data_IF_236213051439
#
_entry.id   IF_236213051439
#
_cell.length_a   1.000
_cell.length_b   1.000
_cell.length_c   1.000
_cell.angle_alpha   90.00
_cell.angle_beta   90.00
_cell.angle_gamma   90.00
#
_symmetry.space_group_name_H-M   'P 1'
#
loop_
_entity.id
_entity.type
_entity.pdbx_description
1 polymer ?
#
# COMPACT_ATOMS: atom_id res chain seq x y z
N UNK A 1 -34.48 -33.20 60.36
CA UNK A 1 -33.64 -34.33 59.35
C UNK A 1 -34.41 -34.75 57.54
N UNK A 2 -33.69 -33.34 56.56
CA UNK A 2 -34.03 -33.58 55.72
C UNK A 2 -33.32 -32.50 55.03
N UNK A 3 -32.02 -32.94 53.68
CA UNK A 3 -30.94 -31.81 53.69
C UNK A 3 -31.36 -31.20 52.23
N UNK A 4 -31.08 -29.89 52.39
CA UNK A 4 -31.66 -28.53 51.37
C UNK A 4 -30.56 -28.78 49.97
N UNK A 5 -30.71 -29.19 49.10
CA UNK A 5 -30.31 -29.22 48.15
C UNK A 5 -29.63 -27.97 47.39
N UNK A 6 -28.00 -28.10 47.44
CA UNK A 6 -27.80 -26.70 47.11
C UNK A 6 -27.36 -27.54 45.17
N UNK A 7 -28.10 -26.30 44.79
CA UNK A 7 -28.23 -26.45 43.42
C UNK A 7 -27.12 -24.59 43.00
N UNK A 8 -25.73 -25.25 42.89
CA UNK A 8 -25.05 -24.49 42.45
C UNK A 8 -24.63 -24.08 41.06
N UNK A 9 -24.82 -23.54 40.25
CA UNK A 9 -25.33 -22.74 38.82
C UNK A 9 -24.16 -23.60 37.92
N UNK A 10 -24.30 -23.29 36.63
CA UNK A 10 -23.22 -23.58 35.61
C UNK A 10 -22.05 -22.86 35.89
N UNK A 11 -20.94 -23.41 35.98
CA UNK A 11 -19.63 -22.62 35.75
C UNK A 11 -19.19 -22.16 34.33
N UNK A 12 -19.59 -21.04 33.71
CA UNK A 12 -19.58 -20.51 32.84
C UNK A 12 -17.63 -20.55 32.31
N UNK A 13 -17.18 -21.27 31.87
CA UNK A 13 -15.43 -21.29 31.68
C UNK A 13 -15.31 -20.38 30.74
N UNK A 14 -15.46 -19.72 30.94
CA UNK A 14 -14.66 -18.32 30.28
C UNK A 14 -13.40 -18.80 29.84
N UNK A 15 -13.21 -19.24 28.92
CA UNK A 15 -11.90 -19.79 28.24
C UNK A 15 -11.33 -18.64 27.44
N UNK A 16 -10.26 -18.14 28.69
CA UNK A 16 -9.02 -17.22 28.30
C UNK A 16 -8.74 -17.67 27.13
N UNK A 17 -8.71 -16.91 26.30
CA UNK A 17 -7.51 -16.71 24.51
C UNK A 17 -6.72 -16.18 25.33
N UNK A 18 -5.43 -17.02 24.90
CA UNK A 18 -4.41 -16.33 25.71
C UNK A 18 -3.99 -15.05 24.41
N UNK A 19 -4.01 -14.20 25.37
CA UNK A 19 -3.74 -13.12 24.13
C UNK A 19 -2.37 -12.67 23.98
N UNK A 20 -1.47 -13.86 22.68
CA UNK A 20 0.13 -13.28 22.46
C UNK A 20 0.57 -12.02 22.91
N UNK A 21 1.63 -12.04 24.11
CA UNK A 21 2.09 -10.51 24.31
C UNK A 21 2.48 -9.89 22.55
N UNK A 22 2.21 -8.53 23.36
CA UNK A 22 2.63 -7.85 22.15
C UNK A 22 4.25 -6.88 22.07
N UNK A 23 4.73 -7.04 21.38
CA UNK A 23 6.05 -6.28 20.72
C UNK A 23 5.26 -4.82 20.83
N UNK A 24 6.12 -3.99 21.29
CA UNK A 24 5.83 -2.48 20.81
C UNK A 24 7.11 -1.69 21.17
N UNK A 25 7.63 -0.98 19.67
CA UNK A 25 8.64 -0.03 19.48
C UNK A 25 7.83 1.00 19.46
N UNK A 26 9.04 2.15 19.73
CA UNK A 26 8.89 3.86 19.81
C UNK A 26 10.01 4.73 19.09
N UNK A 27 9.47 5.40 18.28
CA UNK A 27 10.13 7.08 17.96
C UNK A 27 10.93 6.64 16.95
N UNK A 28 12.32 6.47 16.74
CA UNK A 28 12.91 6.08 15.55
C UNK A 28 13.11 4.50 15.22
N UNK A 29 13.29 4.01 16.05
CA UNK A 29 13.15 2.40 16.22
C UNK A 29 12.35 1.91 15.06
N UNK A 30 10.97 2.10 15.77
CA UNK A 30 10.13 1.36 14.63
C UNK A 30 9.60 2.57 13.18
N UNK A 31 10.33 3.67 13.46
CA UNK A 31 9.56 3.94 11.88
C UNK A 31 11.07 3.51 10.64
N UNK A 32 12.10 3.39 11.20
CA UNK A 32 13.22 2.81 10.63
C UNK A 32 12.40 1.22 9.85
N UNK A 33 11.95 0.33 10.62
CA UNK A 33 11.89 -0.62 10.05
C UNK A 33 10.80 -0.44 9.17
N UNK A 34 9.48 0.09 9.99
CA UNK A 34 8.32 0.30 9.20
C UNK A 34 8.75 1.22 7.32
N UNK A 35 10.17 1.46 7.36
CA UNK A 35 10.35 2.24 6.19
C UNK A 35 11.18 1.38 5.61
N UNK A 36 11.95 0.28 6.20
CA UNK A 36 12.09 -0.79 5.18
C UNK A 36 11.23 -1.44 4.77
N UNK A 37 10.39 -1.93 5.32
CA UNK A 37 8.98 -2.44 4.47
C UNK A 37 8.07 -1.39 3.40
N UNK A 38 8.19 -0.51 3.59
CA UNK A 38 7.73 0.64 2.40
C UNK A 38 8.85 0.21 1.07
N UNK A 39 10.10 0.18 1.68
CA UNK A 39 10.98 0.42 0.39
C UNK A 39 10.94 -0.99 -0.40
N UNK A 40 10.85 -2.58 0.44
CA UNK A 40 10.46 -3.21 -0.02
C UNK A 40 9.35 -3.60 -0.70
N UNK A 41 8.26 -2.89 -0.72
CA UNK A 41 7.23 -3.23 -1.60
C UNK A 41 7.31 -2.42 -2.35
N UNK A 42 7.73 -1.44 -2.79
CA UNK A 42 7.94 0.17 -3.39
C UNK A 42 8.60 -0.26 -4.80
N UNK A 43 10.18 -1.16 -3.96
CA UNK A 43 11.47 -1.38 -5.16
C UNK A 43 10.80 -2.34 -5.46
N UNK A 44 10.00 -3.60 -5.28
CA UNK A 44 9.15 -4.52 -6.25
C UNK A 44 8.07 -3.84 -7.12
N UNK A 45 7.53 -2.86 -7.07
CA UNK A 45 6.44 -2.50 -7.49
C UNK A 45 6.81 -1.25 -8.23
N UNK A 46 7.83 -1.16 -8.27
CA UNK A 46 8.17 0.35 -9.44
C UNK A 46 8.92 -0.21 -10.44
N UNK A 47 9.51 -1.34 -10.49
CA UNK A 47 10.19 -1.72 -11.79
C UNK A 47 9.08 -2.29 -12.82
N UNK A 48 7.81 -2.40 -12.55
CA UNK A 48 6.52 -2.39 -13.70
C UNK A 48 6.17 -1.03 -14.33
N UNK A 49 6.69 -0.17 -13.57
CA UNK A 49 6.36 1.03 -13.89
C UNK A 49 6.66 1.25 -15.62
N UNK A 50 5.82 2.06 -16.20
CA UNK A 50 5.55 2.52 -17.41
C UNK A 50 5.39 1.48 -18.65
N UNK A 51 5.69 1.89 -20.01
CA UNK A 51 5.63 0.85 -21.10
C UNK A 51 7.09 -0.28 -21.08
N UNK A 52 8.20 0.76 -21.08
CA UNK A 52 9.94 -0.30 -20.77
C UNK A 52 9.77 -0.69 -19.13
N UNK A 53 8.33 -0.83 -18.62
CA UNK A 53 8.35 -1.97 -17.45
C UNK A 53 8.65 -3.21 -17.45
N UNK A 54 9.04 -3.49 -16.83
CA UNK A 54 10.37 -4.87 -16.59
C UNK A 54 9.27 -6.34 -15.68
N UNK A 55 9.35 -7.22 -16.44
CA UNK A 55 8.20 -8.63 -15.95
C UNK A 55 8.94 -9.03 -14.19
N UNK A 56 8.17 -8.94 -13.49
CA UNK A 56 7.90 -9.69 -12.04
C UNK A 56 7.80 -11.04 -11.60
N UNK A 57 8.64 -11.98 -11.60
CA UNK A 57 8.06 -13.66 -11.86
C UNK A 57 7.89 -13.44 -9.73
N UNK A 58 6.87 -14.40 -9.85
CA UNK A 58 6.22 -14.72 -8.40
C UNK A 58 5.85 -16.13 -8.30
N UNK A 59 6.30 -16.45 -6.79
CA UNK A 59 6.74 -17.75 -7.11
C UNK A 59 4.94 -18.30 -6.26
N UNK A 60 4.71 -19.28 -7.02
CA UNK A 60 3.32 -20.44 -6.73
C UNK A 60 3.69 -21.28 -5.95
N UNK A 61 3.02 -21.76 -4.81
CA UNK A 61 2.65 -22.74 -4.18
C UNK A 61 3.35 -24.56 -5.05
N UNK A 62 2.47 -24.39 -6.04
CA UNK A 62 1.92 -25.17 -7.00
C UNK A 62 1.73 -24.80 -8.58
N UNK A 63 2.65 -25.47 -9.37
CA UNK A 63 2.49 -25.18 -10.72
C UNK A 63 3.75 -23.97 -11.21
N UNK A 64 3.55 -23.79 -12.33
CA UNK A 64 4.39 -22.69 -13.37
C UNK A 64 4.58 -21.31 -12.52
N UNK A 65 5.69 -20.90 -12.10
CA UNK A 65 5.29 -19.36 -11.37
C UNK A 65 4.21 -18.39 -12.15
N UNK A 66 4.02 -17.28 -11.67
CA UNK A 66 3.27 -16.08 -12.30
C UNK A 66 4.38 -15.44 -12.75
N UNK A 67 4.11 -14.70 -13.80
CA UNK A 67 5.32 -13.95 -14.47
C UNK A 67 3.79 -12.65 -14.99
N UNK A 68 4.50 -11.60 -14.43
CA UNK A 68 3.39 -10.54 -14.62
C UNK A 68 4.44 -8.52 -14.44
N UNK A 69 3.38 -7.84 -15.33
CA UNK A 69 4.14 -6.18 -15.47
C UNK A 69 2.66 -5.83 -14.26
N UNK A 70 2.21 -6.17 -13.73
CA UNK A 70 0.97 -5.60 -12.82
C UNK A 70 1.28 -5.64 -11.17
N UNK A 71 1.50 -4.07 -11.09
CA UNK A 71 1.81 -3.10 -9.87
C UNK A 71 1.34 -3.67 -9.00
N UNK A 72 -0.49 -4.28 -9.40
CA UNK A 72 -1.06 -4.35 -7.99
C UNK A 72 -1.29 -5.95 -7.56
N UNK A 73 -0.93 -7.07 -8.76
CA UNK A 73 -0.39 -8.13 -8.11
C UNK A 73 0.55 -8.29 -8.06
N UNK A 74 1.79 -7.74 -8.01
CA UNK A 74 3.33 -7.44 -7.38
C UNK A 74 2.73 -7.12 -5.99
N UNK A 75 2.32 -5.82 -5.73
CA UNK A 75 2.13 -5.81 -3.94
C UNK A 75 1.05 -6.36 -3.19
N UNK A 76 0.07 -6.98 -4.13
CA UNK A 76 -0.72 -8.28 -2.82
C UNK A 76 0.13 -9.12 -2.78
N UNK A 77 1.15 -9.76 -3.72
CA UNK A 77 2.10 -10.93 -2.94
C UNK A 77 2.98 -11.01 -1.93
N UNK A 78 3.29 -9.18 -1.78
CA UNK A 78 4.89 -9.10 -0.85
C UNK A 78 3.92 -9.37 0.92
N UNK A 79 4.62 -9.92 1.33
CA UNK A 79 4.12 -10.11 2.95
C UNK A 79 5.80 -10.49 3.46
N UNK A 80 5.75 -9.46 4.70
CA UNK A 80 7.88 -9.69 4.90
C UNK A 80 7.35 -10.50 6.69
N UNK A 81 8.24 -10.83 6.70
CA UNK A 81 8.63 -11.98 8.44
C UNK A 81 8.45 -11.14 9.33
N UNK A 82 9.07 -9.93 9.24
CA UNK A 82 9.17 -8.80 10.56
C UNK A 82 7.70 -8.21 10.42
N UNK A 83 7.04 -8.05 11.63
CA UNK A 83 6.51 -7.62 12.11
C UNK A 83 6.06 -6.11 11.69
N UNK A 84 7.14 -5.64 11.87
CA UNK A 84 7.38 -3.91 11.66
C UNK A 84 7.50 -3.27 10.65
N UNK A 85 8.44 -3.76 9.61
CA UNK A 85 8.26 -4.44 8.33
C UNK A 85 7.44 -5.13 7.86
N UNK A 86 6.65 -5.07 7.60
CA UNK A 86 5.20 -5.83 6.90
C UNK A 86 4.42 -4.78 7.61
N UNK A 87 4.29 -4.57 8.78
CA UNK A 87 3.40 -3.57 8.63
C UNK A 87 3.26 -1.94 7.81
N UNK A 88 4.55 -1.79 7.63
CA UNK A 88 5.15 -0.69 6.54
C UNK A 88 4.74 -1.56 5.09
N UNK A 89 4.97 -2.45 4.77
CA UNK A 89 4.22 -2.54 3.14
C UNK A 89 2.99 -2.53 3.38
N UNK A 90 2.64 -3.51 4.27
CA UNK A 90 0.77 -3.41 4.03
C UNK A 90 0.23 -1.88 4.35
N UNK A 91 0.88 -0.79 4.74
CA UNK A 91 0.29 0.64 4.67
C UNK A 91 0.28 0.91 2.89
N UNK A 92 1.49 0.67 2.21
CA UNK A 92 1.50 0.70 0.86
C UNK A 92 0.90 -0.07 0.20
N UNK A 93 0.45 -1.20 0.36
CA UNK A 93 -0.32 -1.83 -0.46
C UNK A 93 -2.02 -1.27 -0.68
N UNK A 94 -2.08 -0.87 0.87
CA UNK A 94 -3.34 -0.33 1.08
C UNK A 94 -3.73 0.87 0.29
N UNK A 95 -2.45 1.98 -0.09
CA UNK A 95 -2.93 3.26 -0.87
C UNK A 95 -2.36 2.35 -2.31
N UNK A 96 -2.20 1.83 -3.04
CA UNK A 96 -2.10 1.05 -3.97
C UNK A 96 -3.42 0.10 -4.18
N UNK A 97 -3.84 -0.10 -3.34
CA UNK A 97 -5.01 -1.14 -3.64
C UNK A 97 -6.81 0.35 -3.29
N UNK A 98 -6.39 1.24 -3.34
CA UNK A 98 -7.13 2.31 -3.40
C UNK A 98 -6.87 3.11 -4.75
N UNK A 99 -5.81 3.07 -4.94
CA UNK A 99 -5.39 3.80 -6.33
C UNK A 99 -6.16 3.15 -7.15
N UNK A 100 -6.14 1.88 -7.20
CA UNK A 100 -6.86 1.07 -8.39
C UNK A 100 -8.16 0.90 -8.30
N UNK A 101 -8.71 0.71 -6.92
CA UNK A 101 -10.16 0.79 -6.88
C UNK A 101 -11.29 2.17 -7.10
N UNK A 102 -10.01 3.03 -7.00
CA UNK A 102 -10.44 4.59 -7.40
C UNK A 102 -10.68 5.05 -8.95
N UNK A 103 -9.65 4.41 -9.73
CA UNK A 103 -8.79 4.61 -10.59
C UNK A 103 -8.71 3.51 -11.85
N UNK A 104 -8.67 2.56 -11.21
CA UNK A 104 -8.33 1.77 -12.16
C UNK A 104 -7.00 1.43 -12.61
N UNK A 105 -6.19 2.41 -12.30
CA UNK A 105 -5.01 2.75 -12.90
C UNK A 105 -4.11 3.49 -12.02
N UNK A 106 -2.46 3.40 -11.87
CA UNK A 106 -1.49 4.78 -11.22
C UNK A 106 -1.16 3.73 -9.64
N UNK A 107 -1.36 2.65 -9.82
CA UNK A 107 -1.15 1.89 -8.33
C UNK A 107 0.39 2.02 -8.19
N UNK A 108 1.24 1.56 -9.38
CA UNK A 108 2.58 1.66 -9.36
C UNK A 108 3.33 3.13 -9.06
N UNK A 109 2.37 4.22 -9.58
CA UNK A 109 2.83 5.94 -9.61
C UNK A 109 2.19 6.22 -8.06
N UNK A 110 1.47 5.75 -7.72
CA UNK A 110 0.83 6.15 -6.22
C UNK A 110 2.01 5.48 -5.19
N UNK A 111 2.53 4.59 -5.29
CA UNK A 111 3.41 3.47 -4.18
C UNK A 111 4.85 4.46 -4.39
N UNK A 112 5.28 4.83 -5.53
CA UNK A 112 5.99 5.28 -5.66
C UNK A 112 6.19 6.58 -5.26
N UNK A 113 5.02 7.50 -5.25
CA UNK A 113 4.83 9.10 -4.50
C UNK A 113 4.80 8.64 -2.95
N UNK A 114 4.04 7.74 -2.42
CA UNK A 114 3.96 7.46 -0.83
C UNK A 114 5.77 7.04 -0.82
N UNK A 115 6.36 6.35 -1.29
CA UNK A 115 7.56 5.83 -1.05
C UNK A 115 8.93 7.19 -0.76
N UNK A 116 8.48 7.75 -1.55
CA UNK A 116 9.58 8.63 -1.86
C UNK A 116 8.76 9.74 -0.47
N UNK A 117 7.80 10.16 -0.36
CA UNK A 117 6.76 11.55 0.79
C UNK A 117 7.43 10.58 2.13
N UNK A 118 7.01 9.52 2.18
CA UNK A 118 7.73 9.00 3.55
C UNK A 118 9.26 8.81 3.67
N UNK A 119 9.78 8.81 2.14
CA UNK A 119 11.58 8.75 3.10
C UNK A 119 11.70 10.30 3.19
N UNK A 120 11.45 11.21 2.50
CA UNK A 120 11.67 12.59 2.63
C UNK A 120 11.14 12.78 4.34
N UNK A 121 9.77 12.77 4.40
CA UNK A 121 8.78 12.95 5.62
C UNK A 121 10.20 12.67 6.84
N UNK A 122 10.41 10.98 7.03
CA UNK A 122 11.20 10.89 7.54
C UNK A 122 12.46 11.17 8.45
N UNK A 123 13.09 11.33 7.04
CA UNK A 123 14.59 12.70 7.08
C UNK A 123 14.23 13.65 7.67
N UNK A 124 13.04 14.55 7.39
CA UNK A 124 12.70 16.06 8.45
C UNK A 124 12.58 15.79 9.37
N UNK A 125 12.11 14.59 9.90
CA UNK A 125 11.59 14.56 11.67
C UNK A 125 12.19 14.17 12.13
N UNK A 126 13.71 13.59 11.57
CA UNK A 126 14.68 13.26 12.18
C UNK A 126 15.77 14.59 12.35
N UNK A 127 15.45 15.19 11.58
CA UNK A 127 16.19 16.85 11.74
C UNK A 127 15.86 17.69 12.72
N UNK A 128 14.30 16.97 13.49
CA UNK A 128 13.72 17.63 14.60
C UNK A 128 12.71 18.55 14.00
N UNK A 129 12.23 17.96 12.50
CA UNK A 129 10.70 19.26 12.40
C UNK A 129 9.47 18.69 12.95
N UNK A 130 8.39 18.97 12.76
CA UNK A 130 7.37 18.47 13.50
C UNK A 130 6.53 17.78 12.45
N UNK A 131 6.52 16.26 12.50
CA UNK A 131 5.54 15.55 11.82
C UNK A 131 4.56 16.26 11.37
N UNK A 132 3.49 16.90 12.15
CA UNK A 132 2.07 17.47 12.42
C UNK A 132 2.06 18.55 10.77
N UNK A 133 3.23 19.17 11.29
CA UNK A 133 3.58 20.29 10.45
C UNK A 133 4.28 20.26 9.18
N UNK A 134 4.96 19.31 9.02
CA UNK A 134 5.12 18.58 7.64
C UNK A 134 3.76 17.81 6.49
N UNK A 135 3.18 17.47 7.62
CA UNK A 135 1.79 16.51 7.37
C UNK A 135 1.16 17.87 6.95
N UNK A 136 0.42 18.79 7.40
CA UNK A 136 -0.06 20.10 6.74
C UNK A 136 0.37 20.88 5.69
N UNK A 137 1.86 20.61 5.76
CA UNK A 137 2.63 21.33 4.11
C UNK A 137 2.01 20.20 2.97
N UNK A 138 2.23 19.21 3.45
CA UNK A 138 2.06 18.11 2.51
C UNK A 138 0.77 18.12 1.98
N UNK A 139 -0.51 18.32 2.38
CA UNK A 139 -1.84 18.57 2.36
C UNK A 139 -1.95 19.39 1.42
N UNK A 140 -1.83 20.73 2.33
CA UNK A 140 -1.80 22.01 1.32
C UNK A 140 -1.19 21.97 0.12
N UNK A 141 0.29 21.25 -0.24
CA UNK A 141 0.85 21.31 -1.33
C UNK A 141 -0.15 20.27 -2.84
N UNK A 142 -0.37 19.30 -1.97
CA UNK A 142 -1.36 18.39 -2.70
C UNK A 142 -2.57 18.71 -3.37
N UNK A 143 -3.28 19.92 -2.44
CA UNK A 143 -4.19 20.38 -2.74
C UNK A 143 -3.78 21.27 -3.65
N UNK A 144 -3.13 22.09 -3.90
CA UNK A 144 -2.63 23.21 -5.08
C UNK A 144 -2.23 22.26 -6.18
N UNK A 145 -1.63 21.15 -6.01
CA UNK A 145 -1.12 20.53 -7.51
C UNK A 145 -2.24 19.52 -8.19
N UNK A 146 -3.11 19.15 -7.32
CA UNK A 146 -4.51 18.76 -7.82
C UNK A 146 -5.29 19.65 -8.40
N UNK A 147 -5.67 20.81 -8.09
CA UNK A 147 -6.33 21.86 -8.71
C UNK A 147 -5.31 22.30 -9.71
N UNK A 148 -4.29 22.54 -10.01
CA UNK A 148 -3.44 22.87 -10.92
C UNK A 148 -3.39 21.56 -12.24
N UNK A 149 -3.84 20.50 -11.88
CA UNK A 149 -3.75 19.26 -12.73
C UNK A 149 -5.08 19.41 -13.60
N UNK A 150 -6.03 19.65 -12.64
CA UNK A 150 -7.13 19.73 -13.14
C UNK A 150 -7.14 20.94 -14.61
N UNK A 151 -6.96 22.09 -14.02
CA UNK A 151 -6.52 23.07 -15.12
C UNK A 151 -5.90 22.68 -16.53
N UNK A 152 -4.89 22.23 -16.24
CA UNK A 152 -3.98 21.14 -16.82
C UNK A 152 -4.67 20.30 -18.32
N UNK A 153 -5.89 19.84 -17.34
CA UNK A 153 -6.47 18.59 -18.02
C UNK A 153 -7.12 18.78 -19.19
N UNK A 154 -7.07 18.02 -20.26
CA UNK A 154 -7.60 17.68 -21.45
C UNK A 154 -8.76 16.77 -21.76
N UNK A 155 -10.09 17.49 -21.60
CA UNK A 155 -11.44 16.48 -22.13
C UNK A 155 -10.98 15.58 -23.28
N UNK A 156 -11.31 14.33 -23.17
CA UNK A 156 -11.09 13.32 -23.67
C UNK A 156 -12.44 12.63 -24.68
N UNK A 157 -12.53 14.12 -25.74
CA UNK A 157 -13.94 13.89 -26.16
C UNK A 157 -14.49 13.12 -27.78
N UNK A 158 -13.11 12.97 -28.47
CA UNK A 158 -13.33 12.32 -29.55
C UNK A 158 -12.70 10.94 -29.56
N UNK A 159 -13.30 10.12 -30.46
CA UNK A 159 -12.54 8.52 -30.86
C UNK A 159 -10.98 8.40 -30.76
N UNK A 160 -10.41 9.17 -31.78
CA UNK A 160 -8.95 9.42 -32.22
C UNK A 160 -8.09 9.76 -30.40
N UNK A 161 -8.74 10.49 -29.53
CA UNK A 161 -8.28 10.68 -28.07
C UNK A 161 -8.34 9.27 -27.37
N UNK A 162 -9.48 8.61 -27.91
CA UNK A 162 -9.87 7.36 -26.76
C UNK A 162 -9.14 6.52 -27.55
N UNK A 163 -8.78 6.36 -28.62
CA UNK A 163 -8.04 5.33 -28.99
C UNK A 163 -6.64 5.51 -28.24
N UNK A 164 -6.01 6.44 -28.57
CA UNK A 164 -4.82 6.99 -27.91
C UNK A 164 -4.93 6.75 -26.19
N UNK A 165 -5.59 6.50 -25.22
CA UNK A 165 -5.78 6.77 -24.47
C UNK A 165 -5.81 5.47 -23.89
N UNK A 166 -6.41 4.13 -24.76
CA UNK A 166 -5.81 3.00 -24.60
C UNK A 166 -5.16 1.91 -25.27
N UNK A 167 -4.26 2.57 -26.21
CA UNK A 167 -3.19 2.27 -26.91
C UNK A 167 -1.79 2.39 -25.61
N UNK A 168 -2.14 3.97 -24.96
CA UNK A 168 -0.95 3.81 -24.00
C UNK A 168 -1.26 3.17 -22.76
N UNK A 169 -2.80 2.81 -22.16
CA UNK A 169 -2.55 2.26 -21.05
C UNK A 169 -2.75 0.54 -21.29
N UNK A 170 -3.14 0.04 -22.41
CA UNK A 170 -2.60 -1.48 -22.90
C UNK A 170 -0.95 -1.76 -23.11
N UNK A 171 0.15 -0.52 -22.44
CA UNK A 171 0.99 -0.59 -22.71
C UNK A 171 1.95 -0.35 -23.87
N UNK A 172 0.90 0.42 -25.08
CA UNK A 172 1.41 0.69 -26.93
C UNK A 172 0.85 -0.07 -27.55
N UNK A 173 -0.50 -1.21 -26.89
CA UNK A 173 -0.80 -1.95 -27.72
C UNK A 173 -2.21 -1.68 -28.62
N UNK A 174 -1.79 -1.62 -29.85
CA UNK A 174 -2.82 -0.41 -31.20
C UNK A 174 -4.18 -1.39 -31.45
N UNK A 175 -3.73 -2.84 -30.38
CA UNK A 175 -4.94 -3.59 -30.98
C UNK A 175 -6.00 -4.03 -29.85
N UNK A 176 -5.51 -3.64 -29.16
CA UNK A 176 -6.33 -3.17 -27.64
C UNK A 176 -7.23 -1.64 -27.75
N UNK A 177 -6.74 -0.54 -27.73
CA UNK A 177 -6.93 0.67 -28.01
C UNK A 177 -6.43 1.82 -29.28
#
# INVERSE_FOLDING_TARGET
NAPISNSTRPVITIREIPMAAKDVKFGNDARVKMLRGVNVLADAVKVTLGPKGRNVVLDKSFGAPTITKDGVSVAREIELEDKFENMGAQMVKEVASKANDAAGDGTTTATVLAQSIITEGLKAVAAGMNPMDLKRGIDKAVIAAVEELKKLSVPCSDSKAIAQVGTISANSDETVG
#
